data_IF_287653947473
#
_entry.id   IF_287653947473
#
_cell.length_a   1.000
_cell.length_b   1.000
_cell.length_c   1.000
_cell.angle_alpha   90.00
_cell.angle_beta   90.00
_cell.angle_gamma   90.00
#
_symmetry.space_group_name_H-M   'P 1'
#
loop_
_entity.id
_entity.type
_entity.pdbx_description
1 polymer ?
#
# COMPACT_ATOMS: atom_id res chain seq x y z
N UNK A 1 -51.32 43.24 31.53
CA UNK A 1 -50.45 43.24 30.63
C UNK A 1 -50.18 41.71 30.53
N UNK A 2 -49.81 41.00 29.46
CA UNK A 2 -48.75 39.53 29.00
C UNK A 2 -47.67 39.85 28.29
N UNK A 3 -46.70 39.57 29.18
CA UNK A 3 -45.40 39.79 28.87
C UNK A 3 -45.31 38.38 27.64
N UNK A 4 -45.12 38.76 26.60
CA UNK A 4 -44.31 37.90 25.04
C UNK A 4 -43.31 37.46 25.60
N UNK A 5 -43.01 36.50 26.00
CA UNK A 5 -41.36 35.60 25.78
C UNK A 5 -40.80 35.25 24.53
N UNK A 6 -40.36 35.67 23.99
CA UNK A 6 -39.92 35.24 22.30
C UNK A 6 -38.79 34.58 22.91
N UNK A 7 -38.86 33.04 22.60
CA UNK A 7 -38.15 32.04 22.25
C UNK A 7 -37.28 32.20 21.22
N UNK A 8 -36.19 32.38 20.87
CA UNK A 8 -35.29 32.36 19.64
C UNK A 8 -34.02 31.04 20.05
N UNK A 9 -35.29 29.97 19.46
CA UNK A 9 -34.14 29.11 19.10
C UNK A 9 -33.13 28.90 17.62
N UNK A 10 -32.30 28.97 18.66
CA UNK A 10 -30.84 29.27 17.15
C UNK A 10 -30.62 27.79 16.32
N UNK A 11 -30.98 27.64 15.38
CA UNK A 11 -30.53 27.00 14.38
C UNK A 11 -28.88 26.91 14.23
N UNK A 12 -27.95 26.10 15.25
CA UNK A 12 -26.76 25.92 14.84
C UNK A 12 -26.47 24.88 13.73
N UNK A 13 -26.27 25.53 12.65
CA UNK A 13 -26.13 24.80 11.54
C UNK A 13 -24.43 24.17 11.58
N UNK A 14 -24.56 22.95 11.67
CA UNK A 14 -22.98 22.13 11.81
C UNK A 14 -22.57 21.89 10.09
N UNK A 15 -22.01 22.93 9.63
CA UNK A 15 -21.19 23.40 8.81
C UNK A 15 -20.24 21.29 8.29
N UNK A 16 -20.90 20.83 8.14
CA UNK A 16 -20.74 19.51 7.75
C UNK A 16 -19.23 19.78 7.05
N UNK A 17 -17.77 19.70 7.14
CA UNK A 17 -17.04 20.91 6.26
C UNK A 17 -16.87 19.14 5.49
N UNK A 18 -17.37 19.03 4.12
CA UNK A 18 -16.85 18.29 3.34
C UNK A 18 -15.56 17.79 2.94
N UNK A 19 -14.91 16.68 3.81
CA UNK A 19 -13.99 16.56 3.81
C UNK A 19 -13.15 16.42 2.04
N UNK A 20 -12.30 17.08 1.55
CA UNK A 20 -12.08 17.39 0.43
C UNK A 20 -11.72 15.95 -0.11
N UNK A 21 -12.22 14.65 -0.32
CA UNK A 21 -11.73 13.47 -0.78
C UNK A 21 -11.87 13.62 -2.32
N UNK A 22 -10.45 14.16 -3.06
CA UNK A 22 -10.54 14.81 -4.64
C UNK A 22 -9.72 13.47 -5.42
N UNK A 23 -8.91 13.12 -4.74
CA UNK A 23 -7.96 12.11 -5.10
C UNK A 23 -7.99 10.60 -3.97
N UNK A 24 -7.31 9.69 -5.28
CA UNK A 24 -7.19 7.90 -4.72
C UNK A 24 -6.24 8.40 -3.47
N UNK A 25 -6.24 6.97 -2.82
CA UNK A 25 -5.36 6.71 -1.78
C UNK A 25 -5.36 5.19 -1.70
N UNK A 26 -4.29 4.74 -1.00
CA UNK A 26 -4.08 3.10 -1.02
C UNK A 26 -5.10 3.43 0.15
N UNK A 27 -6.32 1.86 0.61
CA UNK A 27 -6.95 1.98 1.37
C UNK A 27 -6.30 0.75 2.41
N UNK A 28 -5.55 -0.23 0.99
CA UNK A 28 -5.17 -1.35 2.12
C UNK A 28 -3.87 -1.84 1.18
N UNK A 29 -2.32 -2.54 2.04
CA UNK A 29 -1.55 -2.92 2.07
C UNK A 29 -1.14 -4.50 2.67
N UNK A 30 -0.95 -5.02 1.21
CA UNK A 30 -0.83 -6.23 1.73
C UNK A 30 0.79 -6.55 1.38
N UNK A 31 1.37 -7.33 2.61
CA UNK A 31 2.79 -7.93 2.73
C UNK A 31 2.71 -9.07 3.06
N UNK A 32 2.06 -9.90 2.58
CA UNK A 32 1.70 -11.57 2.82
C UNK A 32 2.99 -12.05 2.55
N UNK A 33 2.86 -13.29 3.09
CA UNK A 33 4.16 -14.37 2.95
C UNK A 33 3.84 -14.78 1.74
N UNK A 34 5.55 -14.98 0.87
CA UNK A 34 6.18 -15.14 -0.40
C UNK A 34 5.06 -13.94 -0.90
N UNK A 35 5.08 -14.38 -2.28
CA UNK A 35 4.45 -13.38 -3.33
C UNK A 35 3.36 -12.90 -3.07
N UNK A 36 2.51 -12.81 -2.38
CA UNK A 36 1.02 -12.34 -1.75
C UNK A 36 1.23 -11.13 -1.47
N UNK A 37 1.63 -10.14 -2.31
CA UNK A 37 1.72 -8.49 -2.61
C UNK A 37 0.05 -7.98 -3.16
N UNK A 38 -0.15 -7.22 -2.02
CA UNK A 38 -1.51 -6.12 -3.07
C UNK A 38 -1.33 -4.59 -2.35
N UNK A 39 -1.78 -4.02 -3.30
CA UNK A 39 -2.61 -2.73 -2.76
C UNK A 39 -3.86 -2.74 -3.26
N UNK A 40 -4.77 -2.02 -2.25
CA UNK A 40 -6.40 -1.39 -2.78
C UNK A 40 -5.66 -0.23 -2.59
N UNK A 41 -6.13 0.04 -3.59
CA UNK A 41 -7.11 1.41 -4.56
C UNK A 41 -8.41 1.95 -4.21
N UNK A 42 -8.50 2.89 -3.22
CA UNK A 42 -9.48 3.71 -3.21
C UNK A 42 -10.15 5.04 -3.78
N UNK A 43 -11.57 4.99 -4.84
CA UNK A 43 -11.78 6.51 -5.08
C UNK A 43 -12.53 6.84 -4.32
N UNK A 44 -12.89 7.96 -3.09
CA UNK A 44 -13.36 8.41 -2.50
C UNK A 44 -14.04 9.22 -3.62
N UNK A 45 -14.33 9.57 -4.81
CA UNK A 45 -14.29 10.64 -5.60
C UNK A 45 -16.16 10.03 -6.50
N UNK A 46 -16.99 10.91 -7.14
CA UNK A 46 -18.09 10.53 -7.22
C UNK A 46 -17.98 10.11 -9.04
N UNK A 47 -16.82 10.17 -9.16
CA UNK A 47 -16.81 10.16 -10.86
C UNK A 47 -15.63 8.74 -11.05
N UNK A 48 -15.78 7.76 -11.76
CA UNK A 48 -14.67 6.49 -12.06
C UNK A 48 -13.41 7.73 -12.79
N UNK A 49 -12.59 6.93 -11.90
CA UNK A 49 -11.23 7.48 -12.39
C UNK A 49 -10.29 6.34 -12.97
N UNK A 50 -9.77 6.48 -14.62
CA UNK A 50 -8.65 5.89 -15.42
C UNK A 50 -7.52 5.70 -14.29
N UNK A 51 -6.93 4.15 -14.38
CA UNK A 51 -5.58 4.60 -13.47
C UNK A 51 -4.79 4.21 -14.70
N UNK A 52 -4.65 4.55 -15.98
CA UNK A 52 -3.38 4.90 -16.74
C UNK A 52 -2.41 6.09 -16.86
N UNK A 53 -3.01 7.05 -16.09
CA UNK A 53 -2.82 8.37 -15.64
C UNK A 53 -1.66 8.22 -14.18
N UNK A 54 -2.27 6.94 -13.56
CA UNK A 54 -1.30 7.07 -12.50
C UNK A 54 0.11 5.64 -12.23
N UNK A 55 0.48 5.36 -11.76
CA UNK A 55 1.70 4.30 -11.30
C UNK A 55 1.98 4.34 -9.70
N UNK A 56 2.66 3.03 -9.65
CA UNK A 56 3.30 2.61 -8.17
C UNK A 56 4.70 2.64 -8.26
N UNK A 57 5.14 3.38 -7.23
CA UNK A 57 6.61 3.16 -7.36
C UNK A 57 7.36 2.50 -6.20
N UNK A 58 8.18 1.36 -5.57
CA UNK A 58 8.71 0.99 -4.39
C UNK A 58 10.14 1.33 -3.90
N UNK A 59 10.29 1.94 -3.18
CA UNK A 59 11.85 2.81 -2.60
C UNK A 59 12.47 1.49 -1.58
N UNK A 60 12.74 0.79 -2.36
CA UNK A 60 13.65 -0.50 -1.42
C UNK A 60 14.32 -0.51 -0.54
N UNK A 61 14.11 -0.80 0.75
CA UNK A 61 14.91 -0.85 1.60
C UNK A 61 15.77 0.07 2.13
N UNK A 62 15.06 1.51 2.24
CA UNK A 62 15.57 2.60 3.12
C UNK A 62 15.70 3.47 1.80
N UNK A 63 16.38 3.32 0.80
CA UNK A 63 16.28 4.20 -0.90
C UNK A 63 15.90 5.51 -0.71
N UNK A 64 16.38 6.32 -1.21
CA UNK A 64 16.02 7.96 -1.11
C UNK A 64 15.18 8.00 -2.96
N UNK A 65 15.65 7.12 -3.50
CA UNK A 65 15.51 7.20 -5.16
C UNK A 65 14.97 5.95 -5.52
N UNK A 66 13.75 6.23 -6.19
CA UNK A 66 13.11 5.36 -7.40
C UNK A 66 13.20 4.92 -8.83
N UNK A 67 13.91 3.92 -9.20
CA UNK A 67 13.71 4.08 -10.66
C UNK A 67 12.63 3.43 -11.65
N UNK A 68 12.12 3.84 -12.97
CA UNK A 68 11.52 3.03 -13.61
C UNK A 68 11.49 1.79 -13.15
N UNK A 69 12.72 0.78 -13.31
CA UNK A 69 12.91 -0.55 -12.74
C UNK A 69 12.10 -0.79 -11.72
N UNK A 70 11.92 0.46 -10.74
CA UNK A 70 11.11 0.11 -9.21
C UNK A 70 9.36 0.48 -9.13
N UNK A 71 9.12 0.65 -10.88
CA UNK A 71 7.56 1.04 -10.94
C UNK A 71 7.22 0.49 -11.79
N UNK A 72 5.68 0.51 -11.93
CA UNK A 72 4.99 0.19 -12.65
C UNK A 72 4.06 1.31 -12.84
N UNK A 73 3.25 1.25 -14.34
CA UNK A 73 2.28 1.92 -14.62
C UNK A 73 1.00 1.29 -14.45
N UNK A 74 0.09 1.79 -14.08
CA UNK A 74 -1.19 1.28 -13.74
C UNK A 74 -2.32 1.14 -15.10
N UNK A 75 -2.96 0.42 -15.10
CA UNK A 75 -4.18 0.47 -16.13
C UNK A 75 -5.51 0.24 -15.08
N UNK A 76 -6.43 0.52 -16.00
CA UNK A 76 -8.08 -0.03 -15.18
C UNK A 76 -8.98 0.93 -15.22
N UNK A 77 -10.13 1.11 -14.90
CA UNK A 77 -10.68 1.72 -14.00
C UNK A 77 -11.81 1.43 -12.73
N UNK A 78 -10.95 2.67 -11.88
CA UNK A 78 -11.53 2.25 -10.39
C UNK A 78 -13.27 3.25 -10.47
N UNK A 79 -14.45 2.63 -10.22
CA UNK A 79 -15.72 3.11 -10.34
C UNK A 79 -15.35 4.10 -8.68
N UNK A 80 -16.69 5.13 -9.29
CA UNK A 80 -16.92 6.05 -8.08
C UNK A 80 -17.27 5.21 -6.50
N UNK A 81 -16.56 5.48 -5.58
CA UNK A 81 -16.86 5.38 -4.12
C UNK A 81 -16.59 3.57 -4.01
N UNK A 82 -15.32 3.23 -5.08
CA UNK A 82 -15.14 1.93 -5.71
C UNK A 82 -13.53 1.72 -5.22
N UNK A 83 -13.16 0.63 -5.41
CA UNK A 83 -11.64 -0.19 -4.93
C UNK A 83 -10.81 -0.87 -6.25
N UNK A 84 -9.86 -0.21 -6.54
CA UNK A 84 -9.18 -1.41 -7.34
C UNK A 84 -7.95 -2.31 -6.66
N UNK A 85 -8.34 -3.78 -6.26
CA UNK A 85 -7.58 -4.44 -6.34
C UNK A 85 -6.04 -5.22 -6.68
N UNK A 86 -4.74 -4.24 -7.22
CA UNK A 86 -3.18 -4.46 -7.69
C UNK A 86 -2.70 -5.44 -6.83
N UNK A 87 -2.37 -6.84 -7.85
CA UNK A 87 -1.88 -7.97 -7.06
C UNK A 87 -0.74 -7.60 -8.25
N UNK A 88 0.60 -8.63 -7.48
CA UNK A 88 1.12 -9.07 -8.11
C UNK A 88 1.31 -10.40 -8.83
N UNK A 89 1.77 -10.36 -10.23
CA UNK A 89 1.18 -11.31 -11.33
C UNK A 89 2.05 -12.59 -10.79
N UNK A 90 2.17 -13.31 -9.82
CA UNK A 90 2.47 -14.34 -9.89
C UNK A 90 1.07 -15.74 -9.66
N UNK A 91 0.43 -16.03 -10.88
CA UNK A 91 -0.61 -17.04 -11.15
C UNK A 91 0.10 -18.47 -11.68
N UNK A 92 1.18 -18.86 -11.95
CA UNK A 92 1.25 -20.01 -11.98
C UNK A 92 1.26 -21.34 -11.22
N UNK A 93 0.36 -21.73 -10.96
CA UNK A 93 0.34 -22.99 -9.98
C UNK A 93 1.62 -23.92 -9.84
N UNK A 94 2.59 -23.87 -10.62
CA UNK A 94 3.78 -24.88 -10.84
C UNK A 94 4.97 -23.89 -10.28
N UNK A 95 5.01 -23.00 -10.32
CA UNK A 95 5.84 -21.69 -9.80
C UNK A 95 6.63 -21.98 -8.10
N UNK A 96 7.98 -21.51 -8.34
CA UNK A 96 8.91 -21.84 -7.39
C UNK A 96 9.50 -20.87 -6.91
N UNK A 97 10.04 -20.61 -5.76
CA UNK A 97 10.35 -19.76 -4.87
C UNK A 97 10.18 -18.19 -5.52
N UNK A 98 10.95 -17.29 -6.38
CA UNK A 98 10.60 -16.32 -6.93
C UNK A 98 8.64 -16.33 -8.11
N UNK A 99 8.77 -16.97 -8.22
CA UNK A 99 7.70 -17.70 -9.16
C UNK A 99 6.31 -18.15 -8.65
N UNK A 100 6.68 -18.20 -7.19
CA UNK A 100 5.99 -18.89 -6.31
C UNK A 100 4.14 -18.41 -6.61
N UNK A 101 3.46 -19.37 -6.50
CA UNK A 101 1.64 -18.67 -6.92
C UNK A 101 1.47 -17.64 -5.87
N UNK A 102 0.73 -16.67 -5.59
CA UNK A 102 -0.35 -15.88 -5.00
C UNK A 102 -0.93 -16.64 -4.97
N UNK A 103 -1.80 -16.63 -3.38
CA UNK A 103 -2.94 -17.16 -2.77
C UNK A 103 -3.92 -17.13 -3.60
N UNK A 104 -4.69 -18.31 -3.81
CA UNK A 104 -6.12 -18.23 -4.70
C UNK A 104 -7.23 -17.48 -4.69
N UNK A 105 -7.63 -17.05 -3.28
CA UNK A 105 -8.19 -16.06 -2.53
C UNK A 105 -7.98 -14.47 -2.69
N UNK A 106 -6.22 -14.16 -3.05
CA UNK A 106 -6.07 -13.10 -3.55
C UNK A 106 -6.01 -12.99 -5.24
N UNK A 107 -6.21 -14.10 -6.03
CA UNK A 107 -5.94 -14.10 -7.47
C UNK A 107 -7.41 -13.61 -7.49
N UNK A 108 -8.45 -14.71 -6.79
CA UNK A 108 -9.97 -13.97 -7.39
C UNK A 108 -10.21 -12.65 -6.91
N UNK A 109 -9.78 -11.80 -5.97
CA UNK A 109 -10.51 -10.47 -5.77
C UNK A 109 -9.32 -9.74 -5.91
N UNK A 110 -8.33 -9.80 -7.24
CA UNK A 110 -7.68 -8.66 -8.26
C UNK A 110 -8.73 -8.26 -9.11
N UNK A 111 -8.29 -7.03 -9.40
CA UNK A 111 -8.89 -6.20 -10.56
C UNK A 111 -7.72 -6.45 -12.07
N UNK A 112 -6.44 -5.87 -11.56
CA UNK A 112 -5.07 -6.58 -11.95
C UNK A 112 -3.94 -6.63 -11.83
N UNK A 113 -3.39 -7.37 -12.46
CA UNK A 113 -2.01 -7.89 -12.39
C UNK A 113 -0.70 -7.53 -12.59
N UNK A 114 -0.38 -7.12 -11.74
CA UNK A 114 1.52 -5.87 -12.66
C UNK A 114 2.53 -6.87 -11.53
N UNK A 115 3.61 -6.57 -12.61
CA UNK A 115 4.76 -7.31 -12.48
C UNK A 115 5.21 -8.49 -12.27
N UNK A 116 4.97 -9.09 -13.48
CA UNK A 116 5.30 -10.88 -13.76
C UNK A 116 6.23 -11.17 -13.90
N UNK A 117 7.74 -10.06 -14.43
CA UNK A 117 9.14 -9.98 -14.36
C UNK A 117 9.46 -9.30 -13.79
N UNK A 118 10.16 -9.59 -12.00
CA UNK A 118 10.82 -8.82 -11.19
C UNK A 118 12.06 -8.60 -11.82
N UNK A 119 12.89 -8.68 -13.46
CA UNK A 119 13.98 -7.65 -13.77
C UNK A 119 13.12 -6.94 -14.54
N UNK A 120 11.79 -6.97 -15.21
CA UNK A 120 11.29 -5.70 -15.91
C UNK A 120 11.02 -4.64 -14.97
N UNK A 121 10.28 -5.33 -13.44
CA UNK A 121 10.01 -3.91 -12.95
C UNK A 121 9.74 -4.92 -11.91
N UNK A 122 10.34 -4.35 -10.50
CA UNK A 122 9.99 -4.80 -9.11
C UNK A 122 9.38 -4.39 -7.99
N UNK A 123 8.40 -3.45 -8.80
CA UNK A 123 7.51 -2.23 -7.68
C UNK A 123 6.61 -3.16 -6.56
N UNK A 124 6.19 -4.25 -7.38
CA UNK A 124 5.44 -5.10 -6.18
C UNK A 124 6.19 -6.09 -5.61
N UNK A 125 7.36 -6.58 -5.21
CA UNK A 125 8.11 -7.16 -4.53
C UNK A 125 8.52 -6.30 -3.10
N UNK A 126 7.71 -5.85 -2.78
CA UNK A 126 8.14 -5.28 -1.19
C UNK A 126 8.23 -6.09 -0.36
N UNK A 127 8.97 -6.30 0.70
CA UNK A 127 9.35 -7.03 1.97
C UNK A 127 8.95 -6.38 3.37
N UNK A 128 7.59 -5.64 3.46
CA UNK A 128 7.55 -5.03 4.83
C UNK A 128 8.55 -3.97 5.53
N UNK A 129 9.62 -3.49 4.91
CA UNK A 129 10.71 -2.34 4.88
C UNK A 129 10.91 -1.28 3.99
N UNK A 130 9.44 -1.56 2.98
CA UNK A 130 10.11 -0.97 1.62
C UNK A 130 9.08 0.69 1.69
N UNK A 131 9.23 1.48 1.34
CA UNK A 131 8.42 2.60 1.03
C UNK A 131 7.41 2.60 0.17
N UNK A 132 6.30 2.90 -0.42
CA UNK A 132 5.33 2.50 -1.85
C UNK A 132 4.97 3.59 -1.81
N UNK A 133 4.70 4.29 -3.11
CA UNK A 133 4.62 5.69 -3.76
C UNK A 133 3.55 5.42 -4.44
N UNK A 134 2.11 5.76 -4.32
CA UNK A 134 1.18 6.01 -5.44
C UNK A 134 1.22 7.05 -6.19
N UNK A 135 1.65 7.57 -7.05
CA UNK A 135 1.75 8.74 -7.76
C UNK A 135 0.73 8.51 -9.26
N UNK A 136 0.32 10.12 -9.78
CA UNK A 136 -0.10 10.41 -10.94
C UNK A 136 1.34 10.92 -12.18
N UNK A 137 1.26 10.37 -13.32
CA UNK A 137 2.05 11.01 -14.52
C UNK A 137 2.26 9.69 -15.19
N UNK A 138 2.77 10.05 -15.95
CA UNK A 138 3.42 9.04 -17.40
C UNK A 138 4.90 8.89 -17.00
N UNK A 139 5.32 7.00 -17.13
CA UNK A 139 6.52 6.95 -16.63
C UNK A 139 7.08 6.71 -18.05
N UNK A 140 8.17 6.78 -18.22
CA UNK A 140 9.12 6.86 -18.87
C UNK A 140 9.53 5.64 -19.56
N UNK A 141 10.25 5.40 -20.89
CA UNK A 141 10.55 3.84 -20.84
C UNK A 141 11.81 3.48 -20.88
N UNK A 142 12.44 4.61 -20.47
CA UNK A 142 14.66 3.94 -19.67
C UNK A 142 14.35 3.67 -18.62
N UNK A 143 14.66 1.79 -18.14
CA UNK A 143 14.46 1.81 -17.22
C UNK A 143 14.93 2.14 -15.66
N UNK A 144 16.27 2.63 -15.78
CA UNK A 144 17.21 3.09 -14.91
C UNK A 144 16.96 5.12 -15.12
N UNK A 145 15.84 5.40 -15.83
CA UNK A 145 15.37 6.97 -15.32
C UNK A 145 14.90 6.86 -14.32
N UNK A 146 15.20 8.00 -13.21
CA UNK A 146 14.75 8.18 -11.89
C UNK A 146 13.16 8.66 -11.76
N UNK A 147 12.48 8.13 -10.96
CA UNK A 147 11.15 8.62 -10.60
C UNK A 147 10.78 10.35 -9.88
N UNK A 148 10.80 11.44 -10.66
CA UNK A 148 11.16 13.07 -9.85
C UNK A 148 10.01 13.43 -11.03
N UNK A 149 9.75 14.60 -10.56
CA UNK A 149 8.89 15.61 -11.65
C UNK A 149 10.02 16.29 -12.37
N UNK A 150 10.90 15.85 -12.30
CA UNK A 150 11.75 16.45 -13.68
C UNK A 150 11.57 15.35 -15.27
N UNK A 151 11.72 14.01 -14.96
CA UNK A 151 11.42 13.00 -15.56
C UNK A 151 10.08 12.48 -15.75
N UNK A 152 9.42 12.33 -14.99
CA UNK A 152 8.07 11.69 -15.21
C UNK A 152 6.74 12.81 -15.49
N UNK A 153 6.29 12.76 -16.65
CA UNK A 153 5.70 13.65 -17.07
C UNK A 153 4.17 14.03 -16.02
N UNK A 154 3.86 15.10 -15.87
CA UNK A 154 2.80 15.32 -14.97
C UNK A 154 2.67 14.64 -13.21
N UNK A 155 3.89 14.61 -12.71
CA UNK A 155 4.00 13.95 -11.75
C UNK A 155 3.50 14.89 -10.42
N UNK A 156 3.06 14.10 -10.04
CA UNK A 156 2.59 14.18 -8.62
C UNK A 156 2.04 13.22 -7.59
N UNK A 157 2.49 13.34 -6.58
CA UNK A 157 2.14 12.03 -5.36
C UNK A 157 0.80 11.87 -5.04
N UNK A 158 0.17 11.53 -5.00
CA UNK A 158 -1.32 11.18 -4.34
C UNK A 158 -1.33 10.48 -3.00
N UNK A 159 -0.10 9.66 -2.66
CA UNK A 159 0.04 8.32 -1.55
C UNK A 159 1.10 8.10 -1.47
N UNK A 160 1.69 8.20 0.02
CA UNK A 160 2.39 7.31 0.56
C UNK A 160 2.58 6.22 1.70
N UNK A 161 2.47 5.26 1.04
CA UNK A 161 3.14 4.37 2.47
C UNK A 161 4.56 4.13 3.00
N UNK A 162 4.58 4.60 4.19
CA UNK A 162 5.54 3.87 4.80
C UNK A 162 6.41 5.82 4.77
N UNK A 163 7.91 5.66 4.90
CA UNK A 163 8.93 6.70 4.89
C UNK A 163 9.79 6.73 3.84
N UNK A 164 9.59 7.02 2.72
CA UNK A 164 11.15 7.15 1.91
C UNK A 164 12.38 8.15 2.17
N UNK A 165 13.46 6.80 2.29
CA UNK A 165 14.42 7.05 2.86
C UNK A 165 15.21 6.15 4.29
N UNK A 166 13.87 5.60 4.83
CA UNK A 166 14.07 5.05 6.04
C UNK A 166 13.85 3.46 6.06
N UNK A 167 15.19 3.14 6.73
CA UNK A 167 15.17 1.29 6.54
C UNK A 167 15.04 0.87 7.84
N UNK A 168 13.54 -0.05 8.05
CA UNK A 168 13.50 -0.42 9.34
C UNK A 168 13.91 -1.85 9.52
N UNK A 169 15.83 -1.74 9.37
CA UNK A 169 16.12 -3.18 9.15
C UNK A 169 16.41 -3.71 10.42
N UNK A 170 15.31 -4.22 11.07
CA UNK A 170 15.20 -4.86 12.62
C UNK A 170 15.15 -6.15 13.35
N UNK A 171 15.06 -6.95 11.92
CA UNK A 171 15.14 -8.46 11.87
C UNK A 171 17.04 -8.60 12.15
N UNK A 172 17.47 -9.21 13.28
CA UNK A 172 18.67 -9.86 13.16
C UNK A 172 19.01 -11.68 13.03
N UNK A 173 19.80 -11.81 12.55
CA UNK A 173 20.03 -12.85 11.99
C UNK A 173 19.92 -13.34 10.40
N UNK A 174 19.60 -12.49 9.56
CA UNK A 174 19.17 -12.74 7.80
C UNK A 174 20.14 -12.17 7.11
N UNK A 175 20.73 -12.95 6.44
CA UNK A 175 21.52 -12.89 5.71
C UNK A 175 21.75 -11.49 4.64
N UNK A 176 20.84 -10.75 4.67
CA UNK A 176 21.20 -9.58 3.87
C UNK A 176 21.13 -8.01 4.37
N UNK A 177 21.20 -8.04 5.97
CA UNK A 177 21.07 -6.88 6.28
C UNK A 177 19.37 -5.99 6.21
N UNK A 178 18.78 -6.50 4.89
CA UNK A 178 17.52 -5.66 4.78
C UNK A 178 16.36 -6.30 5.13
N UNK A 179 15.96 -6.95 5.90
CA UNK A 179 14.69 -7.71 6.46
C UNK A 179 14.60 -6.78 7.33
N UNK A 180 13.20 -6.40 7.74
CA UNK A 180 12.55 -5.84 8.85
C UNK A 180 11.37 -4.96 8.40
N UNK A 181 10.65 -4.58 9.16
CA UNK A 181 9.26 -3.67 9.00
C UNK A 181 9.25 -2.80 10.14
N UNK A 182 8.37 -2.19 9.65
CA UNK A 182 7.87 -1.05 10.65
C UNK A 182 7.17 -1.95 12.21
N UNK A 183 7.62 -1.20 13.17
CA UNK A 183 7.11 -2.06 14.50
C UNK A 183 5.92 -1.06 15.32
N UNK A 184 5.89 -1.55 16.16
CA UNK A 184 4.90 -0.51 17.45
C UNK A 184 5.77 0.03 18.17
N UNK A 185 6.89 0.18 18.01
CA UNK A 185 7.79 0.88 18.86
C UNK A 185 9.60 1.41 17.99
N UNK A 186 9.37 2.88 17.67
CA UNK A 186 10.26 3.49 17.21
C UNK A 186 11.37 3.84 18.28
N UNK A 187 12.82 3.72 17.79
CA UNK A 187 13.09 3.94 16.21
C UNK A 187 13.21 2.22 16.08
N UNK A 188 12.90 2.11 14.66
CA UNK A 188 12.39 0.79 14.01
C UNK A 188 13.83 -0.05 13.95
N UNK A 189 14.89 0.66 13.80
CA UNK A 189 16.28 -0.09 13.76
C UNK A 189 16.45 -0.94 14.57
N UNK A 190 15.73 -0.44 15.80
CA UNK A 190 16.68 -0.95 17.29
C UNK A 190 16.15 -2.08 17.40
N UNK A 191 15.06 -3.09 16.27
CA UNK A 191 14.48 -4.58 16.61
C UNK A 191 13.58 -4.48 18.30
N UNK A 192 12.83 -3.24 18.27
CA UNK A 192 12.52 -3.27 19.70
C UNK A 192 10.87 -2.81 19.07
N UNK A 193 9.87 -4.02 19.87
CA UNK A 193 8.23 -3.92 19.45
C UNK A 193 7.52 -4.98 18.85
N UNK A 194 6.90 -4.87 18.07
CA UNK A 194 6.05 -5.98 17.05
C UNK A 194 5.97 -5.51 16.38
N UNK A 195 6.74 -6.20 15.07
CA UNK A 195 6.80 -6.20 13.22
C UNK A 195 4.73 -5.71 13.13
N UNK A 196 4.38 -5.02 12.00
CA UNK A 196 3.36 -4.67 11.70
C UNK A 196 2.99 -4.37 10.60
N UNK A 197 4.33 -4.72 9.46
CA UNK A 197 4.34 -4.35 8.46
C UNK A 197 4.37 -5.77 7.43
N UNK A 198 5.29 -6.69 7.70
CA UNK A 198 5.69 -7.72 7.27
C UNK A 198 5.13 -8.69 7.40
N UNK A 199 4.61 -9.83 6.77
CA UNK A 199 3.75 -10.64 6.42
C UNK A 199 2.47 -10.75 7.23
N UNK A 200 1.79 -8.78 7.11
CA UNK A 200 0.56 -8.59 7.43
C UNK A 200 -0.14 -7.50 6.44
N UNK A 201 -1.67 -7.65 6.53
CA UNK A 201 -2.36 -6.83 6.02
C UNK A 201 -2.45 -5.46 6.57
N UNK A 202 -2.39 -4.51 5.99
CA UNK A 202 -2.49 -2.99 7.18
C UNK A 202 -3.60 -2.16 6.62
N UNK A 203 -4.65 -2.80 7.06
CA UNK A 203 -6.43 -1.82 6.23
C UNK A 203 -6.10 -0.42 6.88
N UNK A 204 -6.55 0.30 6.25
CA UNK A 204 -6.55 2.32 6.67
C UNK A 204 -7.83 2.28 7.58
N UNK A 205 -7.75 2.79 8.51
CA UNK A 205 -8.88 3.46 9.38
C UNK A 205 -9.84 4.09 8.33
N UNK A 206 -11.00 3.86 8.82
CA UNK A 206 -12.59 4.79 7.89
C UNK A 206 -12.21 6.12 8.23
N UNK A 207 -11.50 6.75 9.69
CA UNK A 207 -11.61 7.97 9.93
C UNK A 207 -10.44 8.79 8.84
N UNK A 208 -9.42 7.83 8.47
CA UNK A 208 -8.43 8.72 7.27
C UNK A 208 -9.04 8.69 5.72
N UNK A 209 -9.28 9.59 5.23
CA UNK A 209 -10.04 9.74 4.34
C UNK A 209 -9.32 10.37 2.54
N UNK A 210 -7.62 10.34 2.98
CA UNK A 210 -7.01 11.05 2.04
C UNK A 210 -5.91 10.21 2.04
N UNK A 211 -4.87 9.94 0.94
CA UNK A 211 -3.28 9.95 0.89
C UNK A 211 -2.29 11.09 1.73
N UNK A 212 -1.31 10.72 1.57
CA UNK A 212 -0.03 10.82 2.22
C UNK A 212 0.24 12.21 0.99
N UNK A 213 0.33 12.58 0.79
CA UNK A 213 0.98 13.34 -0.59
C UNK A 213 2.40 14.23 -0.61
N UNK A 214 3.41 13.94 0.36
CA UNK A 214 4.78 14.46 0.40
C UNK A 214 5.03 13.46 1.46
N UNK A 215 6.74 12.76 1.01
CA UNK A 215 7.13 12.07 2.01
C UNK A 215 6.82 12.12 3.79
N UNK A 216 6.79 11.33 4.20
CA UNK A 216 6.20 12.03 6.10
C UNK A 216 7.68 12.28 6.25
N UNK A 217 8.08 13.40 7.37
CA UNK A 217 8.90 12.99 8.52
C UNK A 217 9.09 12.11 9.84
N UNK A 218 7.97 11.09 9.50
CA UNK A 218 8.09 10.28 10.60
C UNK A 218 6.49 9.45 10.21
N UNK A 219 7.04 7.97 10.21
CA UNK A 219 5.67 7.13 9.23
C UNK A 219 5.31 6.18 10.76
N UNK A 220 3.99 6.56 11.34
CA UNK A 220 3.46 5.32 12.20
C UNK A 220 2.85 4.43 11.51
N UNK A 221 2.93 3.24 11.38
CA UNK A 221 1.90 2.43 10.84
C UNK A 221 0.24 2.45 11.34
N UNK A 222 0.51 2.39 12.58
CA UNK A 222 -0.41 2.16 13.32
C UNK A 222 -1.26 3.45 13.98
N UNK A 223 -0.71 4.91 13.16
CA UNK A 223 -1.66 5.50 13.06
C UNK A 223 -2.62 5.90 12.14
N UNK A 224 -2.47 5.58 11.26
CA UNK A 224 -3.39 5.67 9.95
C UNK A 224 -4.27 3.99 9.78
N UNK A 225 -3.34 2.88 10.40
CA UNK A 225 -3.92 1.71 9.67
C UNK A 225 -4.10 0.94 10.88
N UNK A 226 -5.02 -0.05 10.78
CA UNK A 226 -5.37 -1.43 11.61
C UNK A 226 -4.26 -2.51 10.90
N UNK A 227 -3.61 -2.85 11.90
CA UNK A 227 -2.46 -4.10 11.28
C UNK A 227 -3.58 -5.92 11.41
N UNK A 228 -3.38 -6.34 10.23
CA UNK A 228 -3.71 -7.54 10.89
C UNK A 228 -2.70 -8.83 10.23
N UNK A 229 -2.54 -9.08 11.62
CA UNK A 229 -1.25 -10.59 11.15
C UNK A 229 -1.76 -11.24 10.10
N UNK A 230 -0.28 -12.36 9.73
CA UNK A 230 -0.71 -13.53 9.26
C UNK A 230 -1.58 -14.37 9.47
N UNK A 231 -2.39 -15.30 9.36
CA UNK A 231 -2.75 -17.09 9.62
C UNK A 231 -1.73 -17.89 10.28
N UNK A 232 -1.09 -18.06 11.72
CA UNK A 232 -0.31 -18.84 11.91
C UNK A 232 -0.72 -20.72 10.87
N UNK A 233 -0.23 -20.13 10.27
CA UNK A 233 -0.75 -21.65 9.70
C UNK A 233 -0.20 -22.95 10.01
N UNK A 234 0.90 -23.07 10.41
CA UNK A 234 1.52 -24.37 11.56
C UNK A 234 0.79 -24.72 12.94
N UNK A 235 -0.24 -23.68 13.13
CA UNK A 235 -1.11 -23.90 14.51
C UNK A 235 -2.66 -25.08 13.54
N UNK A 236 -2.45 -25.46 12.33
CA UNK A 236 -3.74 -26.59 11.97
C UNK A 236 -2.77 -27.38 11.00
N UNK A 237 -2.29 -28.33 12.04
CA UNK A 237 -1.15 -29.41 11.28
C UNK A 237 -1.22 -29.80 9.91
N UNK A 238 0.10 -29.57 9.46
CA UNK A 238 0.57 -29.96 7.96
C UNK A 238 -0.13 -28.34 6.88
N UNK A 239 -0.22 -27.30 7.36
CA UNK A 239 -0.81 -25.93 7.40
C UNK A 239 0.04 -25.61 6.45
N UNK A 240 0.26 -25.51 5.34
CA UNK A 240 1.35 -25.19 4.05
C UNK A 240 -0.19 -25.85 2.83
N UNK A 241 -0.65 -26.65 3.18
CA UNK A 241 -1.86 -26.97 2.78
C UNK A 241 -3.09 -26.14 2.84
N UNK A 242 -3.07 -25.40 3.91
CA UNK A 242 -4.76 -24.57 4.38
C UNK A 242 -4.67 -23.63 3.18
N UNK A 243 -3.57 -23.32 2.84
CA UNK A 243 -3.55 -21.72 1.82
C UNK A 243 -3.36 -22.35 0.47
N UNK A 244 -3.02 -23.32 0.35
CA UNK A 244 -2.23 -23.99 -1.16
C UNK A 244 -0.61 -24.28 -0.47
N UNK A 245 -0.97 -24.43 -1.94
CA UNK A 245 1.38 -24.73 -1.78
C UNK A 245 1.79 -23.30 -1.77
N UNK A 246 1.43 -22.05 -1.94
CA UNK A 246 2.05 -20.90 -1.19
C UNK A 246 2.06 -20.77 -0.10
N UNK A 247 1.49 -21.57 1.10
CA UNK A 247 1.84 -21.66 2.52
C UNK A 247 1.34 -20.30 3.03
N UNK A 248 0.39 -19.44 2.20
CA UNK A 248 -0.49 -18.46 2.59
C UNK A 248 -1.85 -17.83 2.99
N UNK A 249 -1.54 -17.08 4.01
CA UNK A 249 -3.20 -16.61 4.46
C UNK A 249 -3.98 -15.90 3.39
#
# INVERSE_FOLDING_TARGET
>A
MKKLVLFITGLLALTAQAQNCSQLFISEYVEGWSNNKAIEIYNPTSNPIDLSGYFVARYSNGATTATVANSIQLSGIVAAHDVYVAVLDKQDPNGTGQEAPIWDSLQARADGFYCPVYNTSNSFYWNGNDAIMLAKGTLPSTATTLINATNVTGFVIVDVFGKIGENPANETGTSSGNDGAWSTQFPYSTGLGVLVTKDHSMIRKASVVKGVTTNPSFFDPLLEYDTIPPVIVRLYANVDTLFGTSGNP
#
